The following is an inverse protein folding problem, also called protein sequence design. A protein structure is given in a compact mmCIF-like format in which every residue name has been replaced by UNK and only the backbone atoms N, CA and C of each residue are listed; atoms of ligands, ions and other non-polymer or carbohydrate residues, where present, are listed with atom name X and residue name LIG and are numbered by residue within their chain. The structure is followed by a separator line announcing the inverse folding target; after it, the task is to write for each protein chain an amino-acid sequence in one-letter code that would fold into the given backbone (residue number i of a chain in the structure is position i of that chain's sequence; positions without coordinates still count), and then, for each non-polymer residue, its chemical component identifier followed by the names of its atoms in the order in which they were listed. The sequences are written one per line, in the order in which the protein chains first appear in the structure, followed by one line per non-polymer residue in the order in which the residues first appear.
data_IF_337717059473
#
_entry.id   IF_337717059473
#
_cell.length_a   1.000
_cell.length_b   1.000
_cell.length_c   1.000
_cell.angle_alpha   90.00
_cell.angle_beta   90.00
_cell.angle_gamma   90.00
#
_symmetry.space_group_name_H-M   'P 1'
#
loop_
_entity.id
_entity.type
_entity.pdbx_description
1 polymer ?
#
# COMPACT_ATOMS: atom_id res chain seq x y z
N UNK A 1 7.29 24.54 -48.69
CA UNK A 1 6.74 23.36 -47.90
C UNK A 1 7.60 22.64 -46.58
N UNK A 2 6.79 23.33 -45.72
CA UNK A 2 7.54 23.12 -44.29
C UNK A 2 7.23 21.74 -43.69
N UNK A 3 8.17 21.22 -43.39
CA UNK A 3 7.74 19.63 -43.11
C UNK A 3 7.60 20.48 -41.60
N UNK A 4 6.54 20.65 -41.32
CA UNK A 4 6.97 19.99 -39.04
C UNK A 4 6.90 18.71 -38.51
N UNK A 5 8.06 18.50 -38.49
CA UNK A 5 8.77 17.19 -37.77
C UNK A 5 7.75 18.04 -36.39
N UNK A 6 6.97 16.78 -36.43
CA UNK A 6 5.93 16.60 -34.71
C UNK A 6 7.15 15.56 -34.32
N UNK A 7 8.08 16.23 -33.29
CA UNK A 7 9.02 15.51 -32.29
C UNK A 7 8.01 14.57 -31.42
N UNK A 8 7.32 13.10 -31.76
CA UNK A 8 6.72 12.55 -30.88
C UNK A 8 7.45 11.86 -29.87
N UNK A 9 7.54 12.91 -28.87
CA UNK A 9 7.93 12.29 -27.69
C UNK A 9 7.21 11.27 -26.45
N UNK A 10 7.62 9.99 -27.10
CA UNK A 10 7.72 9.01 -26.64
C UNK A 10 8.04 9.02 -25.37
N UNK A 11 7.30 9.30 -24.26
CA UNK A 11 7.38 9.45 -22.87
C UNK A 11 7.47 7.75 -23.14
N UNK A 12 8.30 7.05 -22.59
CA UNK A 12 8.57 5.51 -22.26
C UNK A 12 8.04 5.69 -20.92
N UNK A 13 6.50 5.40 -20.73
CA UNK A 13 6.01 5.22 -19.24
C UNK A 13 7.13 4.38 -18.25
N UNK A 14 8.22 5.16 -17.71
CA UNK A 14 9.42 3.59 -17.11
C UNK A 14 8.46 3.32 -16.33
N UNK A 15 7.47 2.31 -15.91
CA UNK A 15 7.01 1.16 -15.24
C UNK A 15 8.08 1.06 -14.20
N UNK A 16 8.42 1.79 -12.75
CA UNK A 16 9.61 1.55 -11.77
C UNK A 16 9.84 0.61 -11.95
N UNK A 17 10.93 -0.62 -12.31
CA UNK A 17 10.32 -2.45 -11.79
C UNK A 17 11.14 -1.69 -10.08
N UNK A 18 11.66 -0.69 -9.38
CA UNK A 18 12.45 -0.90 -8.63
C UNK A 18 11.64 0.54 -7.37
N UNK A 19 9.98 -0.60 -7.17
CA UNK A 19 9.13 0.41 -6.30
C UNK A 19 8.65 1.39 -6.76
N UNK A 20 7.59 1.75 -5.87
CA UNK A 20 6.80 2.96 -6.29
C UNK A 20 7.30 4.75 -5.73
N UNK A 21 7.01 5.62 -6.52
CA UNK A 21 7.77 6.70 -6.64
C UNK A 21 6.66 7.37 -5.51
N UNK A 22 7.46 8.50 -4.97
CA UNK A 22 7.10 9.66 -4.04
C UNK A 22 5.84 10.07 -4.71
N UNK A 23 5.23 10.44 -5.85
CA UNK A 23 3.96 11.17 -6.30
C UNK A 23 2.56 9.81 -5.89
N UNK A 24 2.85 8.78 -5.42
CA UNK A 24 1.90 7.85 -5.42
C UNK A 24 1.98 8.09 -3.88
N UNK A 25 2.27 8.58 -3.00
CA UNK A 25 2.37 8.80 -1.72
C UNK A 25 0.68 9.40 -1.24
N UNK A 26 0.64 10.11 -2.26
CA UNK A 26 -0.45 11.09 -1.53
C UNK A 26 -2.00 10.49 -1.77
N UNK A 27 -1.82 9.58 -2.57
CA UNK A 27 -3.42 9.24 -3.43
C UNK A 27 -3.05 6.96 -3.63
N UNK A 28 -1.95 6.75 -2.72
CA UNK A 28 -1.56 4.90 -3.18
C UNK A 28 -2.14 4.80 -4.83
N UNK A 29 -1.75 5.58 -5.54
CA UNK A 29 -1.96 5.12 -6.61
C UNK A 29 -0.55 5.36 -8.26
N UNK A 30 -0.78 3.87 -8.21
CA UNK A 30 0.70 3.65 -9.18
C UNK A 30 0.82 4.40 -11.05
N UNK A 31 1.13 5.61 -10.08
CA UNK A 31 1.83 6.60 -11.47
C UNK A 31 2.70 6.07 -12.43
N UNK A 32 2.10 6.11 -13.60
CA UNK A 32 2.49 5.58 -15.15
C UNK A 32 1.90 4.76 -15.62
N UNK A 33 1.07 3.95 -14.70
CA UNK A 33 0.17 3.00 -15.07
C UNK A 33 -1.38 3.17 -15.93
N UNK A 34 -1.04 2.85 -17.08
CA UNK A 34 -2.61 3.59 -18.09
C UNK A 34 -3.41 2.67 -18.22
N UNK A 35 -3.48 1.42 -17.84
CA UNK A 35 -4.80 0.84 -17.53
C UNK A 35 -5.75 1.04 -17.36
N UNK A 36 -7.11 -0.11 -17.29
CA UNK A 36 -8.04 -0.45 -16.93
C UNK A 36 -8.28 -0.87 -15.66
N UNK A 37 -8.50 -0.02 -15.34
CA UNK A 37 -9.03 -0.29 -13.37
C UNK A 37 -10.23 -0.53 -12.82
N UNK A 38 -10.52 -1.12 -12.06
CA UNK A 38 -11.80 -1.33 -11.15
C UNK A 38 -11.20 -0.42 -10.04
N UNK A 39 -12.27 0.15 -9.94
CA UNK A 39 -11.91 1.31 -7.99
C UNK A 39 -13.11 0.67 -7.51
N UNK A 40 -13.63 -0.52 -8.16
CA UNK A 40 -15.05 -1.31 -7.77
C UNK A 40 -13.73 -2.47 -6.21
N UNK A 41 -14.11 -2.11 -4.83
CA UNK A 41 -13.08 -2.85 -4.04
C UNK A 41 -13.75 -4.60 -4.17
N UNK A 42 -15.03 -4.37 -4.34
CA UNK A 42 -15.59 -6.08 -4.07
C UNK A 42 -15.11 -6.96 -5.01
N UNK A 43 -14.39 -6.32 -6.57
CA UNK A 43 -13.40 -6.64 -7.42
C UNK A 43 -11.83 -6.99 -7.08
N UNK A 44 -11.31 -6.56 -5.88
CA UNK A 44 -10.12 -6.80 -6.17
C UNK A 44 -9.96 -7.85 -5.46
N UNK A 45 -9.04 -8.91 -6.27
CA UNK A 45 -8.68 -10.37 -5.85
C UNK A 45 -7.57 -10.53 -5.10
N UNK A 46 -7.28 -8.93 -4.84
CA UNK A 46 -6.24 -8.69 -3.46
C UNK A 46 -6.41 -8.42 -2.31
N UNK A 47 -5.94 -8.65 -0.75
CA UNK A 47 -6.05 -8.21 0.66
C UNK A 47 -5.43 -8.33 1.22
N UNK A 48 -5.44 -7.25 2.37
CA UNK A 48 -4.26 -7.04 3.49
C UNK A 48 -4.99 -7.91 4.88
N UNK A 49 -4.34 -9.04 5.08
CA UNK A 49 -4.80 -9.74 6.10
C UNK A 49 -4.36 -9.37 7.39
N UNK A 50 -5.29 -8.89 8.51
CA UNK A 50 -5.09 -8.24 9.87
C UNK A 50 -5.37 -8.84 10.75
N UNK A 51 -5.37 -10.22 10.70
CA UNK A 51 -5.34 -11.09 11.76
C UNK A 51 -4.36 -11.03 13.18
N UNK A 52 -3.43 -10.23 13.31
CA UNK A 52 -2.30 -10.22 13.79
C UNK A 52 -3.09 -8.89 15.15
N UNK A 53 -3.73 -8.28 14.88
CA UNK A 53 -4.69 -7.24 15.15
C UNK A 53 -6.09 -7.94 16.54
N UNK A 54 -6.22 -7.17 17.80
CA UNK A 54 -6.98 -7.58 18.37
C UNK A 54 -8.81 -7.64 18.14
N UNK A 55 -9.73 -8.90 17.68
CA UNK A 55 -10.67 -8.43 17.63
C UNK A 55 -12.02 -8.91 18.65
N UNK A 56 -12.77 -7.13 18.63
CA UNK A 56 -13.58 -7.35 19.90
C UNK A 56 -14.68 -6.96 19.05
N UNK A 57 -16.22 -8.15 19.47
CA UNK A 57 -17.41 -7.56 18.65
C UNK A 57 -17.38 -7.61 17.42
N UNK A 58 -15.95 -7.42 16.63
CA UNK A 58 -15.67 -7.55 14.99
C UNK A 58 -15.48 -5.98 14.43
N UNK A 59 -14.99 -5.47 16.00
CA UNK A 59 -13.79 -4.28 15.88
C UNK A 59 -12.63 -4.49 16.21
N UNK A 60 -11.38 -4.31 14.76
CA UNK A 60 -9.79 -4.40 15.28
C UNK A 60 -9.27 -3.29 15.95
N UNK A 61 -8.24 -4.01 16.38
CA UNK A 61 -7.99 -2.84 18.02
C UNK A 61 -6.23 -3.01 17.76
N UNK A 62 -5.51 -2.09 17.77
CA UNK A 62 -4.21 -1.93 17.99
C UNK A 62 -4.23 -1.02 19.44
N UNK A 63 -2.60 -1.85 19.90
CA UNK A 63 -2.09 -1.20 21.40
C UNK A 63 -1.34 0.19 20.80
N UNK A 64 -0.69 1.67 20.62
CA UNK A 64 0.41 2.01 21.00
C UNK A 64 1.94 1.48 20.90
N UNK A 65 3.18 1.56 20.71
CA UNK A 65 4.14 0.73 21.07
C UNK A 65 4.31 -0.29 20.02
N UNK A 66 3.15 -0.80 19.87
CA UNK A 66 3.54 -2.02 19.29
C UNK A 66 3.69 -2.41 17.96
N UNK A 67 3.79 -3.74 17.59
CA UNK A 67 4.21 -4.08 15.72
C UNK A 67 3.60 -5.40 15.80
N UNK A 68 2.60 -4.89 14.70
CA UNK A 68 1.50 -5.97 14.06
C UNK A 68 2.31 -6.43 12.45
N UNK A 69 2.20 -8.05 12.10
CA UNK A 69 2.41 -8.74 10.65
C UNK A 69 1.38 -8.57 10.32
N UNK A 70 1.34 -7.72 9.39
CA UNK A 70 -0.15 -7.86 8.25
C UNK A 70 0.72 -8.65 6.65
N UNK A 71 -0.39 -9.16 5.93
CA UNK A 71 -0.42 -10.14 4.68
C UNK A 71 -0.67 -9.62 3.47
N UNK A 72 -0.15 -8.55 2.77
CA UNK A 72 -0.22 -9.08 1.33
C UNK A 72 -0.25 -9.73 0.73
N UNK A 73 -1.91 -10.43 -0.30
CA UNK A 73 -2.10 -11.40 -1.16
C UNK A 73 -2.95 -11.89 -1.79
N UNK A 74 -2.97 -12.23 -2.90
CA UNK A 74 -4.14 -12.70 -3.52
C UNK A 74 -4.87 -13.60 -2.79
N UNK A 75 -6.54 -13.95 -3.42
CA UNK A 75 -6.94 -14.51 -2.38
C UNK A 75 -7.48 -15.91 -2.87
N UNK A 76 -6.98 -16.15 -4.28
CA UNK A 76 -7.43 -17.13 -4.65
C UNK A 76 -5.57 -17.98 -5.55
N UNK A 77 -4.52 -17.31 -5.22
CA UNK A 77 -3.52 -17.38 -5.67
C UNK A 77 -3.38 -16.59 -6.81
N UNK A 78 -3.58 -15.63 -7.26
CA UNK A 78 -2.96 -14.50 -7.79
C UNK A 78 -1.89 -13.61 -7.42
N UNK A 79 -1.11 -13.62 -8.75
CA UNK A 79 -0.01 -13.11 -8.52
C UNK A 79 0.44 -11.47 -8.73
N UNK A 80 1.29 -10.76 -8.25
CA UNK A 80 1.07 -9.20 -8.54
C UNK A 80 2.89 -9.33 -8.84
N UNK A 81 3.20 -8.31 -9.50
CA UNK A 81 4.57 -7.52 -9.61
C UNK A 81 5.20 -6.58 -8.34
N UNK A 82 4.06 -5.36 -8.57
CA UNK A 82 4.33 -4.30 -7.53
C UNK A 82 3.07 -4.53 -6.52
N UNK A 83 3.26 -3.72 -5.39
CA UNK A 83 2.20 -3.09 -4.11
C UNK A 83 3.06 -1.46 -4.06
N UNK A 84 1.75 -0.85 -3.27
CA UNK A 84 2.25 0.10 -2.07
C UNK A 84 0.98 -0.18 -1.12
N UNK A 85 1.79 0.20 0.60
CA UNK A 85 0.67 -0.02 1.44
C UNK A 85 1.48 0.77 2.22
N UNK A 86 0.55 1.38 2.82
CA UNK A 86 0.70 2.50 3.87
C UNK A 86 -0.86 3.18 4.88
N UNK A 87 -0.58 2.85 5.95
CA UNK A 87 -1.34 3.32 7.26
C UNK A 87 -1.73 5.20 7.17
N UNK A 88 -2.91 5.37 7.21
CA UNK A 88 -3.40 6.37 7.47
C UNK A 88 -4.48 6.74 8.49
N UNK A 89 -4.16 7.82 9.17
CA UNK A 89 -5.56 8.33 10.25
C UNK A 89 -6.90 8.40 9.63
N UNK A 90 -7.91 8.20 10.21
CA UNK A 90 -9.28 8.82 9.91
C UNK A 90 -9.15 9.79 9.02
N UNK A 91 -9.19 10.81 10.82
CA UNK A 91 -8.95 12.21 10.81
C UNK A 91 -9.19 13.23 10.02
N UNK A 92 -7.86 12.94 9.30
CA UNK A 92 -7.18 13.93 8.16
C UNK A 92 -6.70 13.22 6.96
N UNK A 93 -6.52 11.58 7.17
CA UNK A 93 -5.86 10.72 6.26
C UNK A 93 -4.58 11.09 5.92
N UNK A 94 -3.60 11.67 6.96
CA UNK A 94 -2.24 11.61 7.26
C UNK A 94 -1.71 10.01 7.74
N UNK A 95 -0.51 10.22 6.89
CA UNK A 95 0.47 8.54 6.89
C UNK A 95 0.41 8.68 8.71
N UNK A 96 0.63 7.16 9.08
CA UNK A 96 0.78 7.01 10.16
C UNK A 96 1.83 5.54 10.52
N UNK A 97 2.19 5.92 11.81
CA UNK A 97 2.99 4.35 11.90
C UNK A 97 4.13 4.26 10.93
N UNK A 98 5.02 2.83 10.67
CA UNK A 98 6.38 2.89 10.21
C UNK A 98 6.60 1.39 9.84
N UNK A 99 6.54 1.17 9.30
CA UNK A 99 7.05 -0.14 8.37
C UNK A 99 8.35 -0.74 8.81
N UNK A 100 8.66 -1.30 9.51
CA UNK A 100 10.20 -2.01 10.38
C UNK A 100 9.99 -3.30 9.52
N UNK A 101 11.28 -4.36 9.63
CA UNK A 101 11.88 -5.57 9.72
C UNK A 101 11.90 -6.06 8.21
N UNK A 102 12.09 -5.07 7.42
CA UNK A 102 11.61 -5.37 5.60
C UNK A 102 12.06 -7.04 5.00
N UNK A 103 11.08 -7.51 4.37
CA UNK A 103 11.55 -8.95 3.40
C UNK A 103 12.82 -8.61 2.44
N UNK A 104 12.79 -10.08 1.47
CA UNK A 104 13.79 -9.27 0.65
C UNK A 104 13.21 -8.70 -0.48
N UNK A 105 11.93 -8.87 -0.99
CA UNK A 105 11.03 -8.18 -2.06
C UNK A 105 10.91 -6.69 -1.39
N UNK A 106 11.35 -6.13 -0.61
CA UNK A 106 10.18 -4.88 -0.11
C UNK A 106 11.13 -3.87 0.47
N UNK A 107 11.06 -2.60 -0.07
CA UNK A 107 11.80 -1.41 0.74
C UNK A 107 11.05 -0.48 1.20
N UNK A 108 11.64 0.07 2.14
CA UNK A 108 10.42 1.64 2.38
C UNK A 108 10.45 2.38 1.65
N UNK A 109 9.28 3.06 1.03
CA UNK A 109 8.97 3.93 -0.35
C UNK A 109 9.57 5.45 0.67
N UNK A 110 10.04 6.63 -0.31
CA UNK A 110 10.41 8.01 -0.04
C UNK A 110 9.18 8.76 0.41
N UNK A 111 8.25 8.18 0.81
CA UNK A 111 7.01 8.91 1.41
C UNK A 111 7.01 9.42 2.68
N UNK A 112 6.23 10.59 3.32
CA UNK A 112 6.64 11.31 4.09
C UNK A 112 5.27 11.25 4.82
N UNK A 113 5.38 11.40 6.52
CA UNK A 113 6.48 10.51 7.25
C UNK A 113 7.39 9.88 6.65
N UNK A 114 9.19 9.39 6.98
CA UNK A 114 9.55 8.50 6.63
C UNK A 114 9.40 7.10 6.79
N UNK A 115 9.61 6.21 6.02
CA UNK A 115 9.48 4.73 6.90
C UNK A 115 6.99 4.81 7.11
N UNK A 116 7.22 5.41 6.14
CA UNK A 116 5.62 5.26 6.38
C UNK A 116 4.90 4.45 5.96
N UNK A 117 5.58 4.07 4.64
CA UNK A 117 4.79 2.64 3.32
C UNK A 117 6.28 2.21 2.87
N UNK A 118 5.50 1.19 2.18
CA UNK A 118 6.46 0.28 2.34
C UNK A 118 6.13 -0.32 0.17
N UNK A 119 7.08 -0.83 -0.55
CA UNK A 119 6.94 -0.66 -1.86
C UNK A 119 7.49 -1.69 -2.08
N UNK A 120 8.13 -2.43 -3.17
CA UNK A 120 8.61 -3.45 -4.03
C UNK A 120 9.47 -3.15 -4.46
N UNK A 121 10.87 -3.83 -4.44
CA UNK A 121 12.23 -3.69 -4.97
C UNK A 121 12.24 -3.95 -6.94
N UNK A 122 11.61 -5.08 -6.78
CA UNK A 122 11.96 -5.68 -8.33
C UNK A 122 10.11 -6.22 -8.86
N UNK A 123 9.96 -6.05 -9.83
CA UNK A 123 9.00 -6.81 -10.50
C UNK A 123 8.67 -8.29 -10.95
N UNK A 124 9.37 -9.00 -9.60
CA UNK A 124 9.08 -10.45 -9.90
C UNK A 124 7.70 -10.78 -9.46
N UNK A 125 7.62 -12.03 -9.66
CA UNK A 125 6.07 -12.53 -9.44
C UNK A 125 6.28 -12.48 -7.80
N UNK A 126 4.69 -12.18 -7.49
CA UNK A 126 5.08 -12.88 -5.55
C UNK A 126 3.41 -12.91 -5.65
N UNK A 127 2.81 -14.28 -4.61
CA UNK A 127 1.45 -14.32 -4.52
C UNK A 127 1.24 -13.42 -3.19
N UNK A 128 2.54 -13.46 -2.21
CA UNK A 128 2.13 -13.02 -0.87
C UNK A 128 3.41 -12.10 -0.49
N UNK A 129 3.21 -10.84 0.26
CA UNK A 129 4.19 -10.40 1.08
C UNK A 129 4.33 -10.06 2.47
N UNK A 130 4.74 -10.19 3.22
CA UNK A 130 4.46 -9.67 4.82
C UNK A 130 5.10 -8.87 5.36
N UNK A 131 4.58 -8.12 5.85
CA UNK A 131 4.91 -7.06 6.14
C UNK A 131 4.62 -6.29 7.69
N UNK A 132 5.51 -5.78 8.52
CA UNK A 132 5.38 -5.76 9.53
C UNK A 132 5.17 -3.89 9.70
N UNK A 133 4.03 -3.87 10.57
CA UNK A 133 3.97 -2.21 10.57
C UNK A 133 3.88 -1.14 12.03
N UNK A 134 4.60 -1.21 12.77
CA UNK A 134 4.70 -0.21 13.75
C UNK A 134 4.03 0.77 14.54
N UNK A 135 2.80 0.34 15.18
CA UNK A 135 2.17 1.73 15.81
C UNK A 135 2.08 2.56 16.26
N UNK A 136 2.15 3.75 16.36
CA UNK A 136 2.60 5.27 16.63
C UNK A 136 2.61 5.28 18.32
N UNK A 137 3.69 6.15 18.90
CA UNK A 137 4.01 5.99 20.05
C UNK A 137 2.95 7.19 20.64
N UNK A 138 1.75 7.94 20.09
CA UNK A 138 1.36 8.62 20.87
C UNK A 138 -0.23 8.15 20.67
N UNK A 139 -0.58 7.22 19.66
CA UNK A 139 -1.73 6.76 19.33
C UNK A 139 -2.65 8.03 18.52
N UNK A 140 -2.85 7.88 17.00
CA UNK A 140 -3.08 8.60 16.61
C UNK A 140 -4.86 8.67 16.28
N UNK A 141 -5.43 7.95 17.51
CA UNK A 141 -7.37 7.47 17.18
C UNK A 141 -7.39 6.48 16.09
N UNK A 142 -8.37 6.72 15.62
CA UNK A 142 -8.77 5.82 14.45
C UNK A 142 -7.99 5.42 13.33
N UNK A 143 -7.35 4.60 12.61
CA UNK A 143 -7.06 4.20 11.27
C UNK A 143 -7.03 3.62 10.01
N UNK A 144 -6.78 3.49 8.89
CA UNK A 144 -6.95 2.51 7.97
C UNK A 144 -5.62 2.24 7.47
N UNK A 145 -5.76 1.08 7.12
CA UNK A 145 -4.58 0.85 5.93
C UNK A 145 -5.16 0.99 3.90
N UNK A 146 -4.22 1.53 3.79
CA UNK A 146 -4.68 1.65 2.04
C UNK A 146 -3.85 0.79 1.28
N UNK A 147 -4.06 0.02 0.19
CA UNK A 147 -2.72 -0.49 -0.50
C UNK A 147 -3.42 -0.41 -1.85
N UNK A 148 -2.09 -0.75 -2.94
CA UNK A 148 -2.33 -1.05 -4.31
C UNK A 148 -1.37 -2.09 -4.84
N UNK A 149 -2.48 -2.65 -5.70
CA UNK A 149 -1.37 -3.67 -6.50
C UNK A 149 -0.86 -3.98 -8.15
N UNK A 150 -0.18 -4.03 -8.48
CA UNK A 150 -0.08 -3.90 -10.13
C UNK A 150 0.25 -5.10 -10.44
N UNK A 151 -0.16 -5.84 -11.19
CA UNK A 151 -0.51 -7.39 -11.98
C UNK A 151 0.59 -6.47 -13.34
N UNK A 152 0.13 -5.47 -13.81
CA UNK A 152 1.10 -5.50 -15.19
C UNK A 152 1.01 -3.77 -15.72
N UNK A 153 1.16 -3.55 -16.45
CA UNK A 153 1.40 -1.97 -16.78
C UNK A 153 0.21 -1.39 -16.82
N UNK A 154 -1.02 -2.44 -17.58
CA UNK A 154 -1.84 -2.20 -17.97
C UNK A 154 -3.15 -3.25 -17.41
N UNK A 155 -3.14 -3.50 -16.17
CA UNK A 155 -3.65 -3.91 -14.86
C UNK A 155 -2.94 -3.87 -13.56
N UNK A 156 -4.09 -2.77 -12.65
CA UNK A 156 -3.75 -2.89 -11.05
C UNK A 156 -5.14 -2.09 -10.65
N UNK A 157 -5.43 -2.39 -9.07
CA UNK A 157 -6.31 -2.01 -8.44
C UNK A 157 -5.54 -0.83 -7.26
N UNK A 158 -6.51 0.05 -7.32
CA UNK A 158 -6.25 1.29 -5.99
C UNK A 158 -7.57 1.80 -5.61
N UNK A 159 -7.37 2.67 -4.73
CA UNK A 159 -6.67 2.28 -3.75
C UNK A 159 -7.49 1.51 -2.59
N UNK A 160 -7.52 0.11 -2.41
CA UNK A 160 -8.22 -0.75 -0.88
C UNK A 160 -8.03 -0.45 -0.19
N UNK A 161 -8.64 -0.08 1.18
CA UNK A 161 -8.91 0.47 1.90
C UNK A 161 -9.26 -0.45 2.57
N UNK A 162 -9.23 -1.21 3.90
CA UNK A 162 -9.44 -1.92 5.22
C UNK A 162 -10.56 -1.93 6.27
N UNK A 163 -10.67 -2.52 6.42
CA UNK A 163 -11.55 -2.08 7.76
C UNK A 163 -10.98 -1.13 8.82
N UNK A 164 -11.77 -0.54 9.42
CA UNK A 164 -11.24 0.75 10.29
C UNK A 164 -10.36 -0.17 11.98
N UNK A 165 -9.72 0.39 12.19
CA UNK A 165 -8.28 -0.07 13.54
C UNK A 165 -8.68 0.78 14.56
N UNK A 166 -9.07 0.52 15.87
CA UNK A 166 -9.53 1.35 16.36
C UNK A 166 -8.12 1.41 17.90
N UNK A 167 -7.79 2.74 18.38
CA UNK A 167 -7.07 2.28 19.49
C UNK A 167 -7.35 1.62 20.48
N UNK A 168 -6.80 0.98 20.94
CA UNK A 168 -6.98 0.03 22.33
C UNK A 168 -6.47 0.83 23.84
N UNK A 169 -7.38 0.93 24.41
CA UNK A 169 -6.53 2.27 25.66
C UNK A 169 -6.13 1.21 26.86
N UNK A 170 -5.31 0.90 26.95
CA UNK A 170 -4.59 0.64 28.40
C UNK A 170 -5.19 0.34 29.25
N UNK A 171 -5.73 -0.61 29.95
CA UNK A 171 -6.32 -1.04 31.40
C UNK A 171 -5.82 -1.18 32.64
N UNK A 172 -5.83 0.24 33.26
CA UNK A 172 -4.89 0.60 34.18
C UNK A 172 -4.82 -0.27 35.73
#
# INVERSE_FOLDING_TARGET
MHVLHFCLLIVLARGWSSGAPTEACSDIYPAGHNGTNSLDLQANPYRLDLAAFDELGGTLYYVADQSYKIVLSGMSGEEFKGFLVQARTLADNSPVGQFISLGPDQQLSDCVPEESAVTHINASLKTRVSLTWGAPDNGRGQLKFLFAVVDSINTFWVPAVTITLHRMCPTT
#
